data_IF_169950304479
#
_entry.id   IF_169950304479
#
_cell.length_a   1.000
_cell.length_b   1.000
_cell.length_c   1.000
_cell.angle_alpha   90.00
_cell.angle_beta   90.00
_cell.angle_gamma   90.00
#
_symmetry.space_group_name_H-M   'P 1'
#
loop_
_entity.id
_entity.type
_entity.pdbx_description
1 polymer ?
#
# COMPACT_ATOMS: atom_id res chain seq x y z
N UNK A 1 -61.29 -39.92 -9.30
CA UNK A 1 -60.58 -39.74 -7.78
C UNK A 1 -59.66 -38.66 -8.67
N UNK A 2 -60.08 -37.31 -7.83
CA UNK A 2 -59.28 -36.18 -8.42
C UNK A 2 -57.95 -36.00 -7.26
N UNK A 3 -56.69 -36.03 -7.93
CA UNK A 3 -55.69 -35.75 -7.16
C UNK A 3 -55.75 -33.89 -7.15
N UNK A 4 -55.62 -33.26 -6.18
CA UNK A 4 -55.12 -32.29 -6.07
C UNK A 4 -53.57 -31.81 -6.08
N UNK A 5 -53.54 -31.45 -7.15
CA UNK A 5 -52.32 -30.58 -7.14
C UNK A 5 -52.12 -29.54 -6.28
N UNK A 6 -50.74 -29.56 -5.07
CA UNK A 6 -50.77 -28.73 -4.60
C UNK A 6 -49.99 -28.16 -4.95
N UNK A 7 -50.25 -26.49 -5.43
CA UNK A 7 -49.48 -25.76 -5.99
C UNK A 7 -48.89 -24.78 -4.65
N UNK A 8 -47.90 -25.22 -4.10
CA UNK A 8 -47.04 -24.66 -3.03
C UNK A 8 -46.75 -23.72 -3.25
N UNK A 9 -47.34 -22.27 -2.77
CA UNK A 9 -47.01 -21.13 -3.05
C UNK A 9 -45.18 -20.60 -2.51
N UNK A 10 -44.43 -20.48 -4.17
CA UNK A 10 -43.13 -20.10 -3.97
C UNK A 10 -43.23 -19.07 -4.29
N UNK A 11 -43.55 -18.30 -2.90
CA UNK A 11 -42.87 -17.30 -1.95
C UNK A 11 -41.39 -16.83 -2.77
N UNK A 12 -41.62 -15.91 -4.05
CA UNK A 12 -40.53 -15.27 -4.58
C UNK A 12 -39.85 -14.78 -3.70
N UNK A 13 -38.59 -14.68 -3.63
CA UNK A 13 -37.54 -14.05 -2.69
C UNK A 13 -37.37 -12.70 -3.23
N UNK A 14 -37.94 -11.68 -2.57
CA UNK A 14 -37.65 -10.42 -3.51
C UNK A 14 -36.61 -9.97 -3.27
N UNK A 15 -35.98 -9.81 -4.35
CA UNK A 15 -34.69 -9.29 -4.79
C UNK A 15 -33.72 -8.30 -3.67
N UNK A 16 -32.72 -8.11 -3.37
CA UNK A 16 -32.20 -7.68 -1.80
C UNK A 16 -32.16 -5.83 -2.53
N UNK A 17 -32.46 -4.88 -1.84
CA UNK A 17 -33.17 -4.00 -2.17
C UNK A 17 -31.94 -2.95 -2.59
N UNK A 18 -32.01 -2.62 -3.84
CA UNK A 18 -30.81 -1.95 -4.83
C UNK A 18 -30.47 -1.17 -4.03
N UNK A 19 -29.34 -0.43 -3.47
CA UNK A 19 -28.58 0.54 -2.78
C UNK A 19 -29.07 2.03 -3.49
N UNK A 20 -29.67 2.67 -3.26
CA UNK A 20 -29.82 4.18 -3.17
C UNK A 20 -28.53 4.35 -3.96
N UNK A 21 -28.91 5.54 -5.26
CA UNK A 21 -27.47 6.15 -6.09
C UNK A 21 -26.71 6.88 -5.09
N UNK A 22 -27.40 7.62 -4.64
CA UNK A 22 -26.71 8.68 -3.36
C UNK A 22 -25.46 7.99 -2.68
N UNK A 23 -25.97 6.58 -1.95
CA UNK A 23 -25.33 6.16 -0.94
C UNK A 23 -24.45 5.34 -1.74
N UNK A 24 -24.48 4.56 -3.01
CA UNK A 24 -23.59 3.65 -3.50
C UNK A 24 -22.56 4.90 -4.50
N UNK A 25 -22.79 6.14 -4.34
CA UNK A 25 -21.87 7.20 -4.92
C UNK A 25 -21.20 7.60 -3.19
N UNK A 26 -21.60 7.67 -2.29
CA UNK A 26 -20.94 8.13 -0.99
C UNK A 26 -19.87 7.10 -0.45
N UNK A 27 -20.30 5.77 -0.74
CA UNK A 27 -19.75 4.56 -0.43
C UNK A 27 -18.29 4.96 -1.69
N UNK A 28 -17.97 4.52 -2.86
CA UNK A 28 -17.10 4.08 -3.52
C UNK A 28 -16.19 5.54 -3.05
N UNK A 29 -16.38 6.81 -2.47
CA UNK A 29 -16.03 7.83 -2.35
C UNK A 29 -14.87 7.56 -1.05
N UNK A 30 -15.77 7.35 0.23
CA UNK A 30 -15.46 6.85 1.82
C UNK A 30 -14.10 5.80 0.91
N UNK A 31 -14.30 4.64 0.64
CA UNK A 31 -13.57 3.54 0.06
C UNK A 31 -12.42 4.08 -0.78
N UNK A 32 -12.42 4.72 -1.68
CA UNK A 32 -10.83 5.66 -1.99
C UNK A 32 -10.01 5.91 -1.16
N UNK A 33 -10.66 6.56 -0.28
CA UNK A 33 -9.86 7.73 0.79
C UNK A 33 -9.39 6.67 1.86
N UNK A 34 -10.19 5.78 2.28
CA UNK A 34 -9.81 4.85 3.19
C UNK A 34 -9.38 3.66 2.58
N UNK A 35 -9.12 3.54 1.69
CA UNK A 35 -7.85 2.41 0.86
C UNK A 35 -6.64 3.33 1.21
N UNK A 36 -6.63 4.41 0.39
CA UNK A 36 -5.52 5.23 0.27
C UNK A 36 -4.88 5.87 2.08
N UNK A 37 -5.90 6.12 3.29
CA UNK A 37 -5.21 6.07 4.83
C UNK A 37 -4.74 4.50 5.07
N UNK A 38 -5.43 3.17 4.89
CA UNK A 38 -5.19 1.98 5.30
C UNK A 38 -3.55 1.78 4.61
N UNK A 39 -3.27 1.96 3.25
CA UNK A 39 -2.02 1.88 2.84
C UNK A 39 -0.60 2.34 3.29
N UNK A 40 -1.24 3.71 3.38
CA UNK A 40 -0.16 4.61 4.02
C UNK A 40 0.24 4.15 5.58
N UNK A 41 -1.21 4.01 6.23
CA UNK A 41 -0.78 3.26 7.90
C UNK A 41 -0.04 2.13 7.88
N UNK A 42 -0.49 1.25 6.83
CA UNK A 42 0.53 -0.35 6.68
C UNK A 42 1.56 0.05 6.05
N UNK A 43 2.11 0.89 5.41
CA UNK A 43 3.38 1.73 5.14
C UNK A 43 4.03 2.08 5.77
N UNK A 44 3.40 2.88 7.06
CA UNK A 44 3.74 3.49 7.99
C UNK A 44 4.03 2.29 8.95
N UNK A 45 3.69 1.42 9.56
CA UNK A 45 3.85 0.39 10.69
C UNK A 45 5.10 -0.50 9.93
N UNK A 46 5.79 -0.44 9.13
CA UNK A 46 6.94 -1.21 8.47
C UNK A 46 8.19 0.25 9.37
N UNK A 47 8.51 1.45 8.82
CA UNK A 47 8.87 2.05 9.58
C UNK A 47 8.91 2.22 11.08
N UNK A 48 8.11 2.52 11.60
CA UNK A 48 7.42 2.43 12.81
C UNK A 48 7.69 1.51 14.14
N UNK A 49 7.56 0.03 13.25
CA UNK A 49 7.54 -1.05 14.04
C UNK A 49 8.16 -1.67 13.85
N UNK A 50 8.01 -2.16 12.22
CA UNK A 50 8.94 -3.97 12.05
C UNK A 50 10.52 -3.11 11.76
N UNK A 51 10.78 -2.12 11.10
CA UNK A 51 12.43 -2.18 11.26
C UNK A 51 13.05 -2.11 12.76
N UNK A 52 12.59 -0.83 13.57
CA UNK A 52 13.09 -0.83 14.92
C UNK A 52 13.21 -2.52 15.54
N UNK A 53 11.95 -3.48 15.24
CA UNK A 53 12.05 -4.94 15.77
C UNK A 53 12.84 -5.73 15.15
N UNK A 54 13.15 -5.45 13.86
CA UNK A 54 14.47 -5.82 13.18
C UNK A 54 16.07 -5.77 14.11
N UNK A 55 15.68 -4.55 13.92
CA UNK A 55 17.05 -3.70 14.33
C UNK A 55 17.76 -4.24 15.53
N UNK A 56 16.80 -4.88 16.69
CA UNK A 56 16.92 -4.76 18.05
C UNK A 56 17.29 -6.15 18.34
N UNK A 57 16.41 -7.27 17.42
CA UNK A 57 16.10 -8.70 17.70
C UNK A 57 16.91 -9.41 16.73
N UNK A 58 18.50 -8.68 16.11
CA UNK A 58 18.96 -8.95 15.00
C UNK A 58 20.62 -8.86 15.29
N UNK A 59 21.45 -9.96 15.69
CA UNK A 59 22.51 -9.87 15.69
C UNK A 59 23.66 -10.19 14.79
N UNK A 60 23.40 -10.57 13.64
CA UNK A 60 24.26 -10.93 11.90
C UNK A 60 23.53 -10.68 11.43
N UNK A 61 24.31 -9.69 9.91
CA UNK A 61 24.18 -8.91 8.91
C UNK A 61 23.34 -10.05 8.35
N UNK A 62 23.84 -11.02 8.28
CA UNK A 62 23.16 -12.35 7.08
C UNK A 62 21.43 -12.19 7.43
N UNK A 63 21.07 -12.02 8.68
CA UNK A 63 19.62 -12.23 8.95
C UNK A 63 19.06 -10.93 8.63
N UNK A 64 19.58 -9.94 8.86
CA UNK A 64 19.26 -8.83 9.17
C UNK A 64 18.58 -8.32 7.50
N UNK A 65 19.77 -8.68 6.83
CA UNK A 65 19.54 -8.37 5.07
C UNK A 65 18.13 -9.41 4.92
N UNK A 66 18.49 -10.66 5.38
CA UNK A 66 17.48 -11.71 4.97
C UNK A 66 16.37 -11.17 5.18
N UNK A 67 15.65 -10.96 6.62
CA UNK A 67 14.98 -10.13 7.47
C UNK A 67 14.11 -9.14 6.53
N UNK A 68 14.88 -7.95 5.92
CA UNK A 68 14.53 -6.52 5.33
C UNK A 68 14.50 -7.22 3.63
N UNK A 69 14.84 -8.28 3.17
CA UNK A 69 14.57 -8.38 1.56
C UNK A 69 13.19 -9.51 1.47
N UNK A 70 13.13 -10.11 2.26
CA UNK A 70 11.70 -10.81 2.50
C UNK A 70 10.86 -9.73 2.85
N UNK A 71 10.78 -8.75 3.49
CA UNK A 71 10.09 -7.54 4.04
C UNK A 71 9.74 -6.48 2.66
N UNK A 72 10.98 -6.69 1.65
CA UNK A 72 10.93 -5.75 0.85
C UNK A 72 10.25 -6.68 -0.39
N UNK A 73 10.48 -8.06 -0.11
CA UNK A 73 9.64 -8.84 -1.41
C UNK A 73 8.44 -9.17 -1.07
N UNK A 74 7.85 -9.19 0.00
CA UNK A 74 6.30 -9.03 0.04
C UNK A 74 5.56 -7.78 0.11
N UNK A 75 6.28 -6.23 0.23
CA UNK A 75 6.17 -5.12 0.07
C UNK A 75 5.65 -5.04 -1.24
N UNK A 76 6.93 -4.97 -1.96
CA UNK A 76 6.62 -4.39 -2.96
C UNK A 76 6.03 -4.92 -4.45
N UNK A 77 5.06 -6.15 -3.89
CA UNK A 77 3.84 -6.43 -4.69
C UNK A 77 2.73 -6.27 -3.74
N UNK A 78 2.84 -5.98 -2.70
CA UNK A 78 1.48 -5.97 -2.46
C UNK A 78 1.11 -4.30 -2.28
N UNK A 79 2.25 -3.52 -1.54
CA UNK A 79 1.80 -2.09 -1.58
C UNK A 79 1.39 -1.48 -2.99
N UNK A 80 2.18 -1.49 -3.96
CA UNK A 80 2.01 -1.17 -5.18
C UNK A 80 0.60 -1.14 -6.18
N UNK A 81 0.41 -2.58 -5.91
CA UNK A 81 -0.73 -3.08 -6.41
C UNK A 81 -2.00 -2.38 -5.56
N UNK A 82 -2.08 -2.28 -4.07
CA UNK A 82 -3.11 -1.68 -3.69
C UNK A 82 -3.29 0.08 -3.74
N UNK A 83 -1.70 0.59 -4.17
CA UNK A 83 -1.88 2.08 -4.54
C UNK A 83 -2.64 2.04 -5.93
N UNK A 84 -2.09 1.38 -6.66
CA UNK A 84 -3.18 1.25 -8.40
C UNK A 84 -4.17 1.03 -8.52
N UNK A 85 -4.77 0.44 -7.32
CA UNK A 85 -6.17 0.12 -7.35
C UNK A 85 -6.59 1.34 -6.85
N UNK A 86 -6.48 1.83 -5.91
CA UNK A 86 -6.70 3.44 -4.89
C UNK A 86 -6.10 4.15 -6.25
N UNK A 87 -5.92 4.41 -6.67
CA UNK A 87 -5.46 5.46 -7.66
C UNK A 87 -6.19 5.67 -9.14
N UNK A 88 -7.07 4.06 -9.00
CA UNK A 88 -7.76 3.94 -9.84
C UNK A 88 -9.27 4.40 -9.69
N UNK A 89 -9.63 3.81 -8.29
CA UNK A 89 -10.77 4.78 -7.71
C UNK A 89 -11.01 6.07 -8.13
N UNK A 90 -9.87 6.92 -7.19
CA UNK A 90 -9.48 8.15 -7.34
C UNK A 90 -10.06 8.70 -9.03
N UNK A 91 -9.27 8.02 -9.97
CA UNK A 91 -9.88 8.67 -11.32
C UNK A 91 -10.64 7.95 -11.86
N UNK A 92 -11.84 7.42 -11.51
CA UNK A 92 -12.95 6.64 -11.77
C UNK A 92 -14.13 7.64 -10.99
N UNK A 93 -13.24 8.61 -9.98
CA UNK A 93 -14.32 9.26 -9.58
C UNK A 93 -14.12 11.16 -9.90
N UNK A 94 -12.51 11.81 -10.34
CA UNK A 94 -12.29 12.28 -11.00
C UNK A 94 -13.00 12.85 -12.38
N UNK A 95 -13.31 11.46 -13.48
CA UNK A 95 -14.06 11.14 -14.34
C UNK A 95 -15.59 11.46 -14.46
N UNK A 96 -16.23 10.89 -13.15
CA UNK A 96 -17.08 10.82 -12.95
C UNK A 96 -17.82 12.39 -12.10
N UNK A 97 -17.19 12.85 -11.59
CA UNK A 97 -17.57 14.33 -11.36
C UNK A 97 -18.03 15.56 -12.17
N UNK A 98 -18.92 16.20 -11.86
CA UNK A 98 -19.27 16.93 -12.81
C UNK A 98 -18.94 18.50 -12.88
N UNK A 99 -18.31 18.93 -11.49
CA UNK A 99 -17.96 19.68 -11.01
C UNK A 99 -16.74 19.92 -11.29
N UNK A 100 -15.83 21.16 -12.09
CA UNK A 100 -14.34 20.76 -12.20
C UNK A 100 -13.17 20.57 -11.20
N UNK A 101 -13.86 21.65 -9.70
CA UNK A 101 -13.14 21.54 -8.30
C UNK A 101 -12.90 20.07 -7.96
N UNK A 102 -13.86 19.00 -8.05
CA UNK A 102 -13.81 17.64 -7.21
C UNK A 102 -13.21 16.67 -8.55
N UNK A 103 -13.20 17.37 -9.57
CA UNK A 103 -12.81 16.75 -10.67
C UNK A 103 -11.20 16.49 -10.26
N UNK A 104 -10.64 17.98 -9.81
CA UNK A 104 -9.17 18.16 -9.70
C UNK A 104 -8.74 17.88 -8.36
N UNK A 105 -9.44 17.20 -7.14
CA UNK A 105 -9.39 17.23 -6.20
C UNK A 105 -8.98 15.52 -6.31
N UNK A 106 -9.54 14.79 -6.84
CA UNK A 106 -9.58 13.69 -6.82
C UNK A 106 -8.40 13.26 -7.75
N UNK A 107 -8.37 13.74 -9.20
CA UNK A 107 -7.06 13.34 -9.64
C UNK A 107 -5.64 14.16 -9.26
N UNK A 108 -5.86 15.15 -7.84
CA UNK A 108 -4.32 15.41 -6.94
C UNK A 108 -4.59 13.96 -6.35
N UNK A 109 -5.94 13.87 -5.76
CA UNK A 109 -5.76 12.35 -4.91
C UNK A 109 -5.03 11.02 -4.99
N UNK A 110 -5.32 10.49 -6.68
CA UNK A 110 -4.65 9.87 -7.48
C UNK A 110 -3.39 9.89 -7.91
N UNK A 111 -2.71 10.77 -8.15
CA UNK A 111 -1.38 11.40 -8.43
C UNK A 111 -0.37 11.31 -6.92
N UNK A 112 -0.98 11.74 -6.17
CA UNK A 112 -0.51 11.73 -4.80
C UNK A 112 -0.10 10.46 -4.73
N UNK A 113 -1.32 9.62 -5.00
CA UNK A 113 -0.96 7.96 -4.04
C UNK A 113 -0.08 7.39 -5.04
N UNK A 114 -0.11 7.49 -6.44
CA UNK A 114 0.39 6.82 -7.24
C UNK A 114 2.06 7.31 -7.25
N UNK A 115 2.19 8.38 -6.80
CA UNK A 115 3.84 9.03 -6.55
C UNK A 115 4.85 7.86 -5.34
N UNK A 116 3.90 7.59 -4.99
CA UNK A 116 5.14 6.08 -4.36
C UNK A 116 5.87 5.43 -5.39
N UNK A 117 5.58 4.91 -6.57
CA UNK A 117 6.40 4.58 -7.80
C UNK A 117 7.51 5.49 -8.62
N UNK A 118 7.37 6.91 -8.47
CA UNK A 118 8.58 7.71 -9.00
C UNK A 118 9.45 7.90 -7.45
N UNK A 119 8.77 8.49 -6.06
CA UNK A 119 9.90 8.28 -5.14
C UNK A 119 10.67 7.31 -5.20
N UNK A 120 10.20 5.89 -5.36
CA UNK A 120 10.74 4.82 -4.94
C UNK A 120 11.74 4.96 -6.15
N UNK A 121 11.57 4.86 -7.24
CA UNK A 121 12.61 4.65 -8.51
C UNK A 121 13.91 6.15 -8.26
N UNK A 122 13.41 7.54 -7.89
CA UNK A 122 14.02 8.19 -7.65
C UNK A 122 14.73 8.34 -6.31
N UNK A 123 14.85 8.25 -5.23
CA UNK A 123 14.96 7.93 -4.22
C UNK A 123 15.51 6.54 -3.22
N UNK A 124 14.85 6.15 -3.71
CA UNK A 124 15.09 4.54 -2.79
C UNK A 124 15.93 3.33 -3.57
N UNK A 125 15.85 3.51 -4.66
CA UNK A 125 16.45 2.36 -6.15
C UNK A 125 18.27 1.98 -5.46
N UNK A 126 18.60 3.11 -5.38
CA UNK A 126 20.06 3.23 -4.78
C UNK A 126 20.87 2.39 -3.49
N UNK A 127 19.43 2.59 -2.77
CA UNK A 127 19.68 2.11 -1.33
C UNK A 127 19.20 0.52 -1.21
N UNK A 128 17.56 0.63 -2.07
CA UNK A 128 17.73 -1.12 -2.61
C UNK A 128 18.85 -2.01 -2.83
N UNK A 129 19.19 -1.42 -3.80
CA UNK A 129 20.16 -2.41 -4.49
C UNK A 129 21.10 -2.41 -3.97
N UNK A 130 21.75 -1.48 -2.81
CA UNK A 130 23.23 -2.02 -2.33
C UNK A 130 22.58 -2.71 -0.84
N UNK A 131 21.60 -2.91 -0.43
CA UNK A 131 20.86 -3.97 0.30
C UNK A 131 20.83 -5.57 -0.37
N UNK A 132 20.63 -5.76 -1.11
CA UNK A 132 20.25 -6.83 -1.92
C UNK A 132 21.68 -7.18 -2.28
N UNK A 133 23.01 -6.01 -2.83
CA UNK A 133 24.44 -6.81 -2.54
C UNK A 133 24.71 -7.61 -1.49
N UNK A 134 24.81 -6.35 -0.31
CA UNK A 134 25.11 -6.76 0.94
C UNK A 134 24.75 -7.88 1.68
N UNK A 135 23.41 -8.49 1.17
CA UNK A 135 22.43 -9.84 1.25
C UNK A 135 23.09 -10.85 0.65
N UNK A 136 23.46 -10.76 -0.48
CA UNK A 136 24.32 -11.30 -1.36
C UNK A 136 25.45 -12.00 -0.87
N UNK A 137 26.66 -10.93 -0.58
CA UNK A 137 27.76 -11.14 0.34
C UNK A 137 27.58 -11.76 1.38
N UNK A 138 26.52 -11.26 2.29
CA UNK A 138 26.42 -11.88 3.42
C UNK A 138 26.09 -13.75 3.58
N UNK A 139 25.35 -13.76 2.60
CA UNK A 139 24.77 -15.33 2.62
C UNK A 139 25.93 -15.96 2.05
N UNK A 140 26.95 -15.46 0.97
CA UNK A 140 27.89 -15.98 0.37
C UNK A 140 29.12 -16.70 1.36
N UNK A 141 29.16 -15.47 2.55
CA UNK A 141 30.63 -15.93 3.58
C UNK A 141 29.79 -16.30 4.45
N UNK A 142 28.49 -16.96 4.62
CA UNK A 142 28.03 -17.76 5.64
C UNK A 142 28.67 -19.22 5.38
N UNK A 143 28.20 -19.63 3.84
CA UNK A 143 28.48 -21.13 2.94
C UNK A 143 30.30 -20.99 2.65
N UNK A 144 30.92 -20.36 3.26
CA UNK A 144 32.51 -20.61 2.84
C UNK A 144 32.83 -20.49 1.58
N UNK A 145 32.14 -19.98 0.81
CA UNK A 145 32.28 -19.54 -0.64
C UNK A 145 34.14 -18.87 -1.05
N UNK A 146 34.38 -18.81 -1.81
CA UNK A 146 36.09 -18.38 -2.04
C UNK A 146 35.49 -16.36 -2.34
N UNK A 147 34.58 -16.15 -2.43
CA UNK A 147 33.97 -14.94 -2.32
C UNK A 147 34.56 -13.72 -1.61
N UNK A 148 35.60 -13.31 -1.71
CA UNK A 148 36.52 -12.00 -0.97
C UNK A 148 35.60 -11.96 0.35
N UNK A 149 36.55 -12.71 1.78
CA UNK A 149 36.21 -12.77 3.06
C UNK A 149 36.36 -11.20 3.68
N UNK A 150 35.28 -10.20 3.34
CA UNK A 150 35.49 -9.00 3.91
C UNK A 150 33.90 -9.50 4.63
N UNK A 151 33.76 -9.78 5.64
CA UNK A 151 33.17 -9.77 6.85
C UNK A 151 32.25 -8.60 6.48
N UNK A 152 30.52 -9.01 6.00
CA UNK A 152 30.00 -7.61 5.99
C UNK A 152 29.46 -7.03 7.00
N UNK A 153 29.80 -5.72 7.37
CA UNK A 153 29.83 -5.24 8.78
C UNK A 153 28.33 -5.03 9.03
N UNK A 154 27.79 -4.95 10.42
CA UNK A 154 26.57 -4.99 10.79
C UNK A 154 26.37 -3.85 11.04
N UNK A 155 27.39 -2.86 11.51
CA UNK A 155 27.31 -1.70 11.88
C UNK A 155 26.22 -0.96 10.55
N UNK A 156 27.49 -0.83 9.18
CA UNK A 156 27.16 -0.58 8.15
C UNK A 156 25.84 -1.29 7.37
N UNK A 157 25.14 -2.53 7.57
CA UNK A 157 23.86 -2.89 7.49
C UNK A 157 22.83 -2.38 8.23
N UNK A 158 22.90 -2.13 9.11
CA UNK A 158 21.69 -1.44 10.05
C UNK A 158 21.58 0.17 9.97
N UNK A 159 22.49 0.76 9.31
CA UNK A 159 22.97 2.16 8.84
C UNK A 159 22.01 2.46 7.52
N UNK A 160 22.36 1.23 6.94
CA UNK A 160 21.34 1.59 5.30
C UNK A 160 20.01 0.72 5.39
N UNK A 161 20.03 0.05 6.70
CA UNK A 161 18.79 -0.20 6.84
C UNK A 161 17.51 1.13 7.31
N UNK A 162 18.40 1.90 8.16
CA UNK A 162 18.04 2.95 8.83
C UNK A 162 17.82 4.10 7.83
N UNK A 163 18.50 4.14 6.61
CA UNK A 163 17.96 5.18 5.96
C UNK A 163 16.81 4.49 5.43
N UNK A 164 17.06 3.46 4.38
CA UNK A 164 15.90 3.05 4.06
C UNK A 164 14.52 2.82 4.85
N UNK A 165 14.58 3.03 6.48
CA UNK A 165 13.22 2.86 6.57
C UNK A 165 12.62 4.60 6.87
N UNK A 166 13.37 5.48 6.60
CA UNK A 166 13.08 6.93 6.53
C UNK A 166 12.71 7.14 5.22
N UNK A 167 13.31 6.86 4.65
CA UNK A 167 12.86 7.25 3.11
C UNK A 167 11.85 6.56 2.81
N UNK A 168 11.47 5.20 3.63
CA UNK A 168 10.29 4.36 3.38
C UNK A 168 8.75 5.16 4.05
N UNK A 169 9.27 5.79 5.28
CA UNK A 169 8.43 6.89 6.12
C UNK A 169 8.29 7.82 4.82
N UNK A 170 9.12 8.59 4.65
CA UNK A 170 8.62 9.90 3.84
C UNK A 170 7.39 9.35 2.52
N UNK A 171 7.57 7.90 1.80
CA UNK A 171 6.93 7.45 0.75
C UNK A 171 5.66 7.16 1.09
N UNK A 172 5.52 6.94 2.59
CA UNK A 172 4.02 6.55 2.96
C UNK A 172 3.07 7.68 3.04
N UNK A 173 3.74 8.87 3.10
CA UNK A 173 2.92 10.48 3.26
C UNK A 173 2.41 10.45 2.13
N UNK A 174 2.70 9.69 0.58
CA UNK A 174 2.49 10.18 -0.62
C UNK A 174 0.79 9.61 -0.51
N UNK A 175 0.28 8.35 -0.35
CA UNK A 175 -1.38 7.86 0.01
C UNK A 175 -1.87 8.53 1.34
N UNK A 176 -0.61 8.39 2.20
CA UNK A 176 -1.69 9.59 2.95
C UNK A 176 -2.65 11.22 2.59
N UNK A 177 -1.47 11.90 1.71
CA UNK A 177 -1.82 13.10 1.29
C UNK A 177 -3.02 12.99 -0.13
N UNK A 178 -3.09 11.26 -0.40
CA UNK A 178 -4.54 11.22 -1.15
C UNK A 178 -5.72 10.62 0.24
N UNK A 179 -5.25 10.03 0.22
CA UNK A 179 -6.39 10.29 1.63
C UNK A 179 -6.69 11.33 2.30
N UNK A 180 -6.24 11.69 2.39
CA UNK A 180 -6.57 13.39 3.20
C UNK A 180 -7.29 14.07 1.76
N UNK A 181 -7.16 14.07 0.87
CA UNK A 181 -7.84 15.06 -0.34
C UNK A 181 -8.65 14.02 -0.77
N UNK A 182 -8.64 12.91 -0.67
CA UNK A 182 -10.22 12.26 -0.78
C UNK A 182 -11.46 12.36 0.34
N UNK A 183 -11.16 12.69 1.28
CA UNK A 183 -11.83 12.40 2.02
C UNK A 183 -12.18 14.03 1.98
N UNK A 184 -11.42 15.19 2.00
CA UNK A 184 -11.88 16.36 1.83
C UNK A 184 -12.98 16.71 0.54
N UNK A 185 -12.77 15.99 -0.45
CA UNK A 185 -13.60 16.14 -1.93
C UNK A 185 -14.80 15.16 -1.54
N UNK A 186 -14.93 14.61 -0.42
CA UNK A 186 -16.33 14.22 -0.14
C UNK A 186 -16.87 14.86 1.36
N UNK A 187 -16.25 15.48 1.68
CA UNK A 187 -17.30 16.23 2.68
C UNK A 187 -17.43 18.03 1.84
N UNK A 188 -16.84 18.19 1.40
CA UNK A 188 -17.40 19.15 -0.02
C UNK A 188 -18.43 18.87 -0.36
N UNK A 189 -18.17 17.93 -0.93
CA UNK A 189 -19.66 17.40 -1.98
C UNK A 189 -20.71 17.19 -0.70
N UNK A 190 -20.50 16.82 0.02
CA UNK A 190 -22.01 16.41 1.00
C UNK A 190 -22.58 17.30 1.57
N UNK A 191 -21.69 19.15 1.42
CA UNK A 191 -22.43 20.14 1.83
C UNK A 191 -22.81 21.29 0.80
N UNK A 192 -22.99 20.31 -0.49
CA UNK A 192 -23.76 20.70 -1.52
C UNK A 192 -25.21 19.96 -1.73
#
# INVERSE_FOLDING_TARGET
>A
MPRKSASKDRKEARPPASIPRKEARVLVRASAAMTACFLSGAMTGISAITVPVLLDTTAHPAQLLSQWSRLYHYGHIMMPSVAVATTGLFALLALRSKQRQFQLVYAVAGAATIGIVPFTLLFMVATNDALFRLEKLALAAQVGADVASQAVDLIFARELVVKWARLHAIRSLFPLLGGILGMVGLVQELRQ
#
